data_IF_681221866530
#
_entry.id   IF_681221866530
#
_cell.length_a   1.000
_cell.length_b   1.000
_cell.length_c   1.000
_cell.angle_alpha   90.00
_cell.angle_beta   90.00
_cell.angle_gamma   90.00
#
_symmetry.space_group_name_H-M   'P 1'
#
loop_
_entity.id
_entity.type
_entity.pdbx_description
1 polymer ?
#
# COMPACT_ATOMS: atom_id res chain seq x y z
N UNK A 1 -5.31 35.58 -7.45
CA UNK A 1 -5.54 34.65 -7.96
C UNK A 1 -5.89 34.53 -9.42
N UNK A 2 -5.08 34.47 -10.08
CA UNK A 2 -5.87 33.52 -11.95
C UNK A 2 -6.15 32.34 -11.86
N UNK A 3 -6.93 32.75 -13.09
CA UNK A 3 -8.16 31.78 -13.40
C UNK A 3 -7.45 30.18 -13.66
N UNK A 4 -6.21 30.48 -14.27
CA UNK A 4 -5.20 29.08 -14.34
C UNK A 4 -5.05 28.43 -13.14
N UNK A 5 -4.54 29.25 -11.77
CA UNK A 5 -4.31 28.80 -10.78
C UNK A 5 -5.96 27.62 -10.32
N UNK A 6 -6.65 27.73 -10.68
CA UNK A 6 -7.92 26.99 -10.41
C UNK A 6 -7.87 25.68 -11.29
N UNK A 7 -7.77 25.57 -12.60
CA UNK A 7 -7.81 24.35 -13.29
C UNK A 7 -6.27 23.49 -13.22
N UNK A 8 -4.96 24.05 -12.52
CA UNK A 8 -4.08 23.67 -12.41
C UNK A 8 -4.10 22.26 -11.30
N UNK A 9 -5.08 21.97 -10.06
CA UNK A 9 -5.34 21.04 -9.50
C UNK A 9 -6.47 20.19 -10.45
N UNK A 10 -7.21 20.48 -10.91
CA UNK A 10 -7.86 19.45 -11.76
C UNK A 10 -7.15 18.94 -12.92
N UNK A 11 -6.64 19.57 -13.61
CA UNK A 11 -5.55 19.27 -14.91
C UNK A 11 -4.72 18.13 -14.15
N UNK A 12 -3.69 18.39 -13.23
CA UNK A 12 -3.37 17.91 -12.25
C UNK A 12 -3.60 16.39 -12.18
N UNK A 13 -4.49 16.09 -11.67
CA UNK A 13 -5.71 15.18 -11.14
C UNK A 13 -6.00 14.11 -12.31
N UNK A 14 -6.79 15.00 -13.75
CA UNK A 14 -7.09 14.23 -14.19
C UNK A 14 -5.78 13.56 -15.46
N UNK A 15 -4.30 14.56 -15.37
CA UNK A 15 -3.40 14.05 -16.17
C UNK A 15 -2.81 12.76 -15.24
N UNK A 16 -2.71 12.84 -14.28
CA UNK A 16 -2.48 11.40 -12.89
C UNK A 16 -3.23 10.24 -12.69
N UNK A 17 -4.49 10.36 -13.36
CA UNK A 17 -6.01 9.61 -13.75
C UNK A 17 -5.67 8.85 -14.59
N UNK A 18 -5.04 9.12 -15.93
CA UNK A 18 -4.83 8.74 -16.83
C UNK A 18 -3.62 8.30 -16.92
N UNK A 19 -2.71 8.60 -16.85
CA UNK A 19 -1.21 8.11 -16.35
C UNK A 19 -1.35 6.86 -15.27
N UNK A 20 -2.21 6.50 -14.10
CA UNK A 20 -2.44 5.39 -13.53
C UNK A 20 -3.71 4.43 -14.68
N UNK A 21 -4.43 4.97 -15.24
CA UNK A 21 -4.93 3.72 -16.42
C UNK A 21 -4.03 3.14 -17.22
N UNK A 22 -3.26 3.97 -17.60
CA UNK A 22 -2.04 3.93 -18.71
C UNK A 22 -1.32 2.27 -18.39
N UNK A 23 -1.05 2.89 -17.03
CA UNK A 23 -0.20 2.10 -16.42
C UNK A 23 -0.48 1.02 -16.11
N UNK A 24 -1.64 0.85 -15.60
CA UNK A 24 -2.62 -0.63 -15.56
C UNK A 24 -2.35 -1.53 -17.14
N UNK A 25 -2.37 -1.03 -18.49
CA UNK A 25 -2.32 -1.62 -19.15
C UNK A 25 -0.90 -2.31 -20.03
N UNK A 26 0.14 -1.40 -19.25
CA UNK A 26 1.23 -1.93 -19.64
C UNK A 26 2.43 -1.22 -18.76
N UNK A 27 2.48 -2.06 -17.01
CA UNK A 27 3.12 -1.31 -16.70
C UNK A 27 4.34 -0.75 -16.45
N UNK A 28 5.62 -2.63 -17.19
CA UNK A 28 6.37 -2.27 -17.66
C UNK A 28 7.05 -1.40 -18.37
N UNK A 29 6.48 -1.29 -19.79
CA UNK A 29 6.19 -0.06 -20.87
C UNK A 29 6.19 1.57 -19.96
N UNK A 30 5.51 2.01 -19.15
CA UNK A 30 5.50 3.18 -18.65
C UNK A 30 6.58 2.96 -17.42
N UNK A 31 7.10 2.04 -16.86
CA UNK A 31 8.06 2.18 -15.92
C UNK A 31 9.13 2.28 -16.53
N UNK A 32 9.39 1.61 -17.72
CA UNK A 32 10.87 1.88 -18.82
C UNK A 32 11.12 3.38 -19.11
N UNK A 33 9.77 3.68 -19.67
CA UNK A 33 9.88 5.02 -20.01
C UNK A 33 9.81 6.24 -18.80
N UNK A 34 9.48 6.26 -18.07
CA UNK A 34 9.71 7.24 -16.65
C UNK A 34 11.10 6.89 -16.38
N UNK A 35 11.90 5.70 -16.49
CA UNK A 35 13.38 5.51 -16.42
C UNK A 35 14.51 5.70 -17.20
N UNK A 36 13.82 6.02 -18.63
CA UNK A 36 14.44 6.46 -20.08
C UNK A 36 14.96 7.81 -20.19
N UNK A 37 13.49 8.63 -19.80
CA UNK A 37 13.62 10.13 -20.03
C UNK A 37 14.28 10.98 -19.25
N UNK A 38 15.59 11.56 -20.30
CA UNK A 38 16.93 12.68 -19.60
C UNK A 38 16.44 13.77 -18.85
N UNK A 39 14.95 13.84 -18.15
CA UNK A 39 14.95 14.82 -17.34
C UNK A 39 15.37 14.65 -16.30
N UNK A 40 15.19 15.88 -15.09
CA UNK A 40 15.93 15.85 -13.77
C UNK A 40 15.43 14.38 -13.17
N UNK A 41 16.49 13.89 -12.43
CA UNK A 41 15.95 12.73 -11.19
C UNK A 41 14.51 13.02 -10.51
N UNK A 42 14.69 14.21 -9.60
CA UNK A 42 12.98 14.35 -9.51
C UNK A 42 11.93 14.16 -10.02
N UNK A 43 12.15 14.73 -11.30
CA UNK A 43 11.02 14.59 -12.12
C UNK A 43 9.95 13.27 -12.40
N UNK A 44 11.06 12.49 -12.65
CA UNK A 44 10.71 11.08 -13.18
C UNK A 44 10.49 10.36 -11.42
N UNK A 45 10.61 10.65 -10.32
CA UNK A 45 10.61 10.15 -8.80
C UNK A 45 9.20 10.83 -8.76
N UNK A 46 8.63 12.65 -9.01
CA UNK A 46 7.63 13.07 -8.84
C UNK A 46 6.21 12.17 -9.91
N UNK A 47 6.55 11.83 -11.42
CA UNK A 47 5.79 11.21 -11.95
C UNK A 47 5.50 10.22 -11.36
N UNK A 48 6.29 9.08 -11.12
CA UNK A 48 5.79 7.95 -10.45
C UNK A 48 5.21 8.06 -8.96
N UNK A 49 4.95 9.17 -8.75
CA UNK A 49 4.37 8.92 -6.99
C UNK A 49 2.98 9.63 -7.80
N UNK A 50 2.76 10.50 -8.82
CA UNK A 50 1.57 10.96 -8.82
C UNK A 50 0.11 9.55 -9.35
N UNK A 51 1.41 8.27 -10.13
CA UNK A 51 0.47 7.41 -10.38
C UNK A 51 0.41 6.50 -9.02
N UNK A 52 1.31 6.49 -8.63
CA UNK A 52 1.20 5.75 -7.17
C UNK A 52 0.19 6.25 -6.11
N UNK A 53 -0.40 7.70 -5.75
CA UNK A 53 -1.14 8.10 -5.06
C UNK A 53 -2.61 8.01 -5.55
N UNK A 54 -2.93 7.87 -6.64
CA UNK A 54 -3.80 7.33 -7.26
C UNK A 54 -4.41 6.12 -7.08
N UNK A 55 -3.16 5.11 -7.35
CA UNK A 55 -3.66 3.89 -6.83
C UNK A 55 -3.82 3.62 -5.45
N UNK A 56 -3.46 4.46 -4.40
CA UNK A 56 -3.87 4.57 -2.82
C UNK A 56 -4.86 5.09 -3.02
N UNK A 57 -5.34 6.20 -3.58
CA UNK A 57 -6.65 6.92 -3.71
C UNK A 57 -7.71 6.06 -3.86
N UNK A 58 -7.41 5.26 -4.85
CA UNK A 58 -8.88 4.33 -5.21
C UNK A 58 -9.02 3.29 -4.15
N UNK A 59 -7.75 2.54 -3.44
CA UNK A 59 -8.15 1.79 -2.72
C UNK A 59 -8.35 2.51 -1.61
N UNK A 60 -8.27 3.16 -0.89
CA UNK A 60 -8.96 3.79 0.21
C UNK A 60 -10.81 4.11 -0.01
N UNK A 61 -10.81 4.87 -1.11
CA UNK A 61 -12.23 5.49 -1.28
C UNK A 61 -13.17 4.15 -1.96
N UNK A 62 -12.67 3.52 -3.03
CA UNK A 62 -13.25 2.27 -3.65
C UNK A 62 -13.12 0.97 -3.25
N UNK A 63 -12.01 1.01 -3.18
CA UNK A 63 -11.54 -0.68 -2.60
C UNK A 63 -12.21 -1.05 -1.18
N UNK A 64 -11.91 -0.33 0.00
CA UNK A 64 -11.83 0.04 1.73
C UNK A 64 -12.57 0.71 1.98
N UNK A 65 -13.08 1.64 1.28
CA UNK A 65 -14.54 2.75 1.32
C UNK A 65 -15.63 2.66 2.15
N UNK A 66 -16.28 0.97 1.73
CA UNK A 66 -17.36 0.67 2.27
C UNK A 66 -17.15 0.26 3.90
N UNK A 67 -15.61 -0.72 3.94
CA UNK A 67 -15.87 -0.94 5.40
C UNK A 67 -14.99 0.37 6.41
N UNK A 68 -14.64 1.23 5.84
CA UNK A 68 -14.64 2.67 6.44
C UNK A 68 -15.55 3.42 7.42
N UNK A 69 -17.21 3.05 5.87
CA UNK A 69 -17.94 3.85 6.17
C UNK A 69 -18.92 3.44 7.57
N UNK A 70 -18.62 1.56 6.91
CA UNK A 70 -19.75 0.66 8.28
C UNK A 70 -19.06 0.89 9.41
N UNK A 71 -17.96 2.17 9.90
CA UNK A 71 -17.56 2.15 11.34
C UNK A 71 -17.31 3.32 11.54
N UNK A 72 -18.01 4.48 10.81
CA UNK A 72 -18.37 5.84 10.33
C UNK A 72 -17.13 6.32 10.34
N UNK A 73 -15.94 6.56 9.79
CA UNK A 73 -15.02 6.93 9.15
C UNK A 73 -15.20 7.28 7.63
N UNK A 74 -15.33 8.90 7.80
CA UNK A 74 -14.90 9.19 6.61
C UNK A 74 -13.89 9.22 5.33
N UNK A 75 -14.09 8.44 4.43
CA UNK A 75 -13.04 8.02 3.24
C UNK A 75 -12.89 9.35 2.32
N UNK A 76 -13.63 10.28 2.62
CA UNK A 76 -12.98 11.28 1.73
C UNK A 76 -12.69 12.45 2.69
N UNK A 77 -12.60 12.38 3.89
CA UNK A 77 -11.88 13.31 4.94
C UNK A 77 -10.32 13.29 4.48
N UNK A 78 -9.67 14.30 4.05
CA UNK A 78 -8.44 14.91 3.97
C UNK A 78 -7.68 14.40 4.75
N UNK A 79 -7.41 14.61 5.89
CA UNK A 79 -6.80 14.20 7.28
C UNK A 79 -6.65 12.89 7.26
N UNK A 80 -7.74 11.97 7.31
CA UNK A 80 -7.48 10.57 7.25
C UNK A 80 -6.91 10.39 5.86
N UNK A 81 -7.63 10.10 4.62
CA UNK A 81 -6.56 10.03 3.01
C UNK A 81 -5.46 10.16 3.32
N UNK A 82 -5.02 11.64 4.00
CA UNK A 82 -3.70 11.98 3.41
C UNK A 82 -2.65 11.56 4.97
N UNK A 83 -3.30 10.86 5.95
CA UNK A 83 -2.58 10.40 7.35
C UNK A 83 -2.36 8.65 6.32
N UNK A 84 -3.18 8.28 6.04
CA UNK A 84 -2.84 6.74 5.03
C UNK A 84 -2.46 6.60 4.19
N UNK A 85 -2.36 7.56 3.38
CA UNK A 85 -1.47 8.26 2.22
C UNK A 85 0.22 7.79 2.58
N UNK A 86 0.64 8.62 3.76
CA UNK A 86 1.68 9.14 4.40
C UNK A 86 2.10 7.77 4.95
N UNK A 87 1.45 7.12 5.73
CA UNK A 87 1.68 5.77 6.31
C UNK A 87 2.20 4.64 5.53
N UNK A 88 1.29 4.64 4.11
CA UNK A 88 1.58 3.30 3.34
C UNK A 88 2.90 4.12 2.23
N UNK A 89 3.19 5.51 2.40
CA UNK A 89 5.00 5.67 1.62
C UNK A 89 5.64 5.33 2.57
N UNK A 90 5.26 5.73 3.28
CA UNK A 90 6.60 5.10 4.91
C UNK A 90 6.50 3.66 4.59
N UNK A 91 5.83 2.75 4.30
CA UNK A 91 5.70 1.45 4.31
C UNK A 91 6.42 1.36 2.86
N UNK A 92 6.02 1.75 1.66
CA UNK A 92 6.88 1.34 0.68
C UNK A 92 8.10 2.19 0.83
N UNK A 93 8.67 2.78 1.24
CA UNK A 93 9.74 3.46 1.87
C UNK A 93 11.02 2.79 2.05
N UNK A 94 10.37 1.95 3.53
CA UNK A 94 10.56 1.09 4.70
C UNK A 94 11.27 -0.37 3.13
N UNK A 95 10.49 -0.76 2.99
CA UNK A 95 10.42 -1.94 1.61
C UNK A 95 11.00 -1.46 1.01
N UNK A 96 11.26 -0.73 0.03
CA UNK A 96 12.52 -0.32 -0.99
C UNK A 96 13.79 -0.23 -0.32
N UNK A 97 13.80 0.87 1.10
CA UNK A 97 15.22 0.42 1.20
C UNK A 97 15.85 -0.74 1.63
N UNK A 98 14.81 -1.68 2.22
CA UNK A 98 15.55 -2.67 3.01
C UNK A 98 15.69 -4.03 1.38
N UNK A 99 15.03 -3.69 0.48
CA UNK A 99 15.45 -4.35 -0.79
C UNK A 99 16.81 -3.60 -1.72
N UNK A 100 16.92 -2.05 -1.56
CA UNK A 100 17.80 -1.54 -1.68
C UNK A 100 19.28 -1.82 -1.32
N UNK A 101 18.94 -2.10 0.22
CA UNK A 101 20.19 -2.62 1.23
C UNK A 101 20.69 -4.07 1.28
N UNK A 102 19.85 -5.30 0.44
CA UNK A 102 19.91 -6.11 0.14
C UNK A 102 20.52 -6.61 -0.92
N UNK A 103 20.22 -5.51 -2.07
CA UNK A 103 20.57 -5.32 -3.04
C UNK A 103 22.29 -4.89 -3.11
N UNK A 104 22.83 -4.07 -1.94
CA UNK A 104 24.45 -3.70 -1.78
C UNK A 104 24.75 -4.68 -1.67
N UNK A 105 24.35 -5.58 -0.50
CA UNK A 105 24.49 -6.75 0.29
C UNK A 105 25.02 -7.75 -0.52
N UNK A 106 24.20 -8.59 -1.65
CA UNK A 106 24.27 -9.31 -2.66
C UNK A 106 25.11 -8.84 -4.03
N UNK A 107 25.94 -7.58 -3.51
CA UNK A 107 26.60 -6.92 -4.66
C UNK A 107 26.14 -7.08 -6.13
N UNK A 108 24.27 -6.37 -6.41
CA UNK A 108 23.64 -6.23 -7.57
C UNK A 108 24.15 -4.81 -7.69
N UNK A 109 24.52 -4.15 -8.67
CA UNK A 109 24.88 -3.26 -8.98
C UNK A 109 23.36 -2.33 -9.31
N UNK A 110 22.76 -2.26 -7.92
CA UNK A 110 20.98 -1.50 -7.87
C UNK A 110 21.45 -0.03 -7.88
N UNK A 111 20.47 0.77 -8.53
CA UNK A 111 19.80 2.70 -8.23
C UNK A 111 18.83 2.35 -7.48
N UNK A 112 19.10 2.93 -6.48
CA UNK A 112 17.83 3.23 -5.09
C UNK A 112 16.70 3.98 -6.68
N UNK A 113 16.83 4.76 -7.18
CA UNK A 113 16.17 5.56 -7.66
C UNK A 113 15.38 4.50 -9.02
N UNK A 114 15.89 3.71 -9.42
CA UNK A 114 15.22 2.69 -10.51
C UNK A 114 14.55 1.87 -9.60
N UNK A 115 14.72 1.21 -8.48
CA UNK A 115 14.12 0.51 -7.50
C UNK A 115 13.10 1.19 -7.06
N UNK A 116 13.19 2.34 -6.42
CA UNK A 116 12.20 3.14 -5.91
C UNK A 116 10.90 3.59 -6.88
N UNK A 117 11.04 3.87 -8.31
CA UNK A 117 10.77 4.01 -9.30
C UNK A 117 9.80 2.92 -9.49
N UNK A 118 10.82 1.83 -9.88
CA UNK A 118 9.78 0.26 -9.80
C UNK A 118 8.49 -0.11 -8.92
N UNK A 119 8.84 0.51 -7.67
CA UNK A 119 8.19 -0.27 -6.27
C UNK A 119 6.75 0.78 -6.36
N UNK A 120 6.93 2.06 -7.20
CA UNK A 120 6.05 2.96 -6.66
C UNK A 120 4.75 2.96 -7.82
N UNK A 121 5.41 2.15 -9.29
CA UNK A 121 4.83 1.97 -10.80
C UNK A 121 3.96 0.79 -10.12
N UNK A 122 4.96 -0.53 -9.92
CA UNK A 122 4.01 -1.51 -9.74
C UNK A 122 3.25 -1.67 -8.78
N UNK A 123 3.83 -1.22 -7.38
CA UNK A 123 2.56 -0.98 -6.54
C UNK A 123 1.12 -0.26 -6.88
N UNK A 124 1.23 0.69 -7.74
CA UNK A 124 -0.50 1.67 -7.70
C UNK A 124 -1.36 0.48 -8.50
N UNK A 125 -1.10 -0.53 -9.15
CA UNK A 125 -1.63 -1.14 -10.00
C UNK A 125 -2.71 -2.40 -8.99
N UNK A 126 -1.50 -2.62 -8.05
CA UNK A 126 -1.64 -4.17 -7.14
C UNK A 126 -2.25 -3.58 -5.94
N UNK A 127 -2.58 -2.00 -5.35
CA UNK A 127 -3.12 -1.59 -4.42
C UNK A 127 -4.15 -1.80 -4.74
N UNK A 128 -5.09 -1.46 -5.42
CA UNK A 128 -6.81 -1.49 -5.37
C UNK A 128 -6.97 -2.80 -5.28
N UNK A 129 -7.05 -4.03 -5.97
CA UNK A 129 -6.85 -5.56 -5.57
C UNK A 129 -6.27 -5.90 -4.08
N UNK A 130 -5.23 -5.62 -3.81
CA UNK A 130 -4.87 -5.91 -2.91
C UNK A 130 -5.97 -4.94 -1.04
N UNK A 131 -6.36 -4.11 -1.69
CA UNK A 131 -6.99 -3.87 -1.01
C UNK A 131 -8.15 -4.21 -0.90
N UNK A 132 -8.93 -4.60 -1.44
CA UNK A 132 -10.17 -5.57 -1.65
C UNK A 132 -10.18 -6.48 -0.97
N UNK A 133 -9.53 -7.78 -1.10
CA UNK A 133 -8.63 -8.85 -0.88
C UNK A 133 -8.38 -8.68 0.70
N UNK A 134 -7.60 -7.49 1.38
CA UNK A 134 -7.84 -7.14 2.74
C UNK A 134 -8.42 -6.46 3.70
N UNK A 135 -9.94 -5.95 2.75
CA UNK A 135 -11.17 -5.73 3.64
C UNK A 135 -11.50 -6.99 4.50
N UNK A 136 -11.71 -8.05 4.85
CA UNK A 136 -11.79 -8.72 5.94
C UNK A 136 -11.19 -8.63 6.64
N UNK A 137 -9.99 -8.56 6.70
CA UNK A 137 -9.07 -8.31 7.34
C UNK A 137 -9.46 -6.69 8.29
N UNK A 138 -9.13 -5.74 7.34
CA UNK A 138 -9.50 -4.44 7.79
C UNK A 138 -11.01 -4.49 8.48
N UNK A 139 -11.69 -5.39 8.19
CA UNK A 139 -13.17 -5.29 8.89
C UNK A 139 -12.86 -5.72 10.29
N UNK A 140 -12.43 -6.89 10.55
CA UNK A 140 -11.91 -7.19 11.74
C UNK A 140 -10.77 -6.69 12.83
N UNK A 141 -10.04 -5.79 12.31
CA UNK A 141 -8.95 -4.71 12.99
C UNK A 141 -9.94 -3.41 13.21
N UNK A 142 -10.92 -2.78 12.52
CA UNK A 142 -11.69 -2.21 12.75
C UNK A 142 -12.83 -2.74 14.07
N UNK A 143 -13.75 -3.88 13.55
CA UNK A 143 -13.85 -4.05 15.31
C UNK A 143 -13.69 -4.37 16.65
N UNK A 144 -12.01 -4.73 16.15
CA UNK A 144 -11.34 -4.50 17.82
C UNK A 144 -11.27 -3.57 18.54
N UNK A 145 -11.01 -2.37 17.38
CA UNK A 145 -10.61 -0.80 17.36
C UNK A 145 -12.08 -0.30 17.82
N UNK A 146 -13.24 -0.73 17.67
CA UNK A 146 -13.94 -0.24 18.59
C UNK A 146 -14.61 -0.54 19.55
N UNK A 147 -14.01 -2.09 20.10
CA UNK A 147 -14.28 -2.19 21.10
C UNK A 147 -13.68 -2.08 22.23
N UNK A 148 -12.22 -1.39 21.62
CA UNK A 148 -11.22 -1.10 22.88
C UNK A 148 -11.78 0.38 23.03
N UNK A 149 -12.16 0.84 21.85
CA UNK A 149 -12.65 2.41 22.25
C UNK A 149 -14.17 2.69 23.01
N UNK A 150 -14.96 1.80 23.25
CA UNK A 150 -15.92 2.02 24.03
C UNK A 150 -15.33 2.50 25.54
N UNK A 151 -15.79 3.33 25.93
CA UNK A 151 -15.92 3.54 27.53
C UNK A 151 -15.97 2.26 28.43
N UNK A 152 -15.32 2.26 29.49
CA UNK A 152 -15.74 1.34 30.40
C UNK A 152 -15.32 -0.32 30.19
N UNK A 153 -14.57 -0.39 28.78
CA UNK A 153 -13.68 -1.70 28.68
C UNK A 153 -12.54 -1.85 29.72
N UNK A 154 -12.39 -3.07 30.65
CA UNK A 154 -11.20 -2.72 31.72
C UNK A 154 -10.39 -3.10 30.67
N UNK A 155 -9.54 -2.65 30.07
CA UNK A 155 -7.86 -3.05 29.53
C UNK A 155 -7.56 -4.53 30.33
N UNK A 156 -7.67 -4.79 31.30
CA UNK A 156 -7.26 -5.64 32.17
C UNK A 156 -7.65 -7.18 31.48
N UNK A 157 -8.81 -7.57 30.65
CA UNK A 157 -9.91 -7.95 30.09
C UNK A 157 -8.98 -8.20 28.39
N UNK A 158 -7.98 -7.71 28.26
CA UNK A 158 -7.49 -8.23 26.77
C UNK A 158 -7.31 -8.93 26.33
N UNK A 159 -7.17 -10.18 26.80
CA UNK A 159 -7.26 -11.47 26.62
C UNK A 159 -8.57 -12.23 25.84
N UNK A 160 -9.73 -11.70 26.48
CA UNK A 160 -11.18 -11.61 25.82
C UNK A 160 -11.05 -10.52 24.73
N UNK A 161 -10.62 -9.71 24.13
CA UNK A 161 -10.90 -9.12 23.89
C UNK A 161 -11.76 -9.99 22.15
N UNK A 162 -10.88 -11.07 22.14
CA UNK A 162 -11.51 -11.82 20.72
C UNK A 162 -12.66 -12.12 21.06
N UNK A 163 -12.87 -12.77 22.33
CA UNK A 163 -13.89 -13.68 22.92
C UNK A 163 -15.29 -12.60 22.64
N UNK A 164 -14.97 -11.04 23.10
CA UNK A 164 -16.02 -10.07 23.09
C UNK A 164 -16.10 -9.66 21.47
N UNK A 165 -15.35 -9.79 20.44
CA UNK A 165 -15.85 -9.47 19.36
C UNK A 165 -16.34 -10.75 18.58
N UNK A 166 -16.38 -11.93 18.71
CA UNK A 166 -17.09 -12.83 18.90
C UNK A 166 -18.62 -13.02 19.04
N UNK A 167 -18.78 -12.32 20.28
CA UNK A 167 -20.00 -12.12 20.90
C UNK A 167 -20.73 -10.97 20.32
N UNK A 168 -19.84 -10.06 20.11
CA UNK A 168 -20.51 -9.00 19.90
C UNK A 168 -21.02 -8.27 18.83
N UNK A 169 -20.32 -9.41 17.73
CA UNK A 169 -20.29 -9.13 16.48
C UNK A 169 -21.13 -10.82 15.84
N UNK A 170 -22.56 -10.83 15.77
CA UNK A 170 -22.77 -11.93 14.61
C UNK A 170 -21.94 -12.44 13.21
N UNK A 171 -21.92 -11.66 12.71
CA UNK A 171 -20.83 -11.47 11.00
C UNK A 171 -19.05 -11.91 11.86
N UNK A 172 -19.03 -11.99 12.98
CA UNK A 172 -17.45 -12.35 13.37
C UNK A 172 -16.68 -13.58 12.56
N UNK A 173 -17.60 -14.82 12.65
CA UNK A 173 -17.35 -15.74 12.01
C UNK A 173 -17.14 -15.94 10.46
N UNK A 174 -18.29 -14.71 10.10
CA UNK A 174 -17.86 -15.22 8.44
C UNK A 174 -16.97 -14.08 8.02
N UNK A 175 -16.63 -12.98 8.53
CA UNK A 175 -15.43 -12.25 8.33
C UNK A 175 -14.05 -13.34 8.49
N UNK A 176 -14.30 -14.03 9.75
CA UNK A 176 -13.00 -14.84 9.96
C UNK A 176 -12.27 -16.27 8.85
N UNK A 177 -13.93 -16.32 8.25
CA UNK A 177 -14.17 -17.63 7.14
C UNK A 177 -13.69 -16.51 5.62
N UNK A 178 -13.89 -15.25 5.27
CA UNK A 178 -13.74 -14.70 4.34
C UNK A 178 -12.14 -13.92 4.77
N UNK A 179 -11.64 -13.87 6.09
CA UNK A 179 -10.09 -13.76 5.84
C UNK A 179 -9.02 -14.87 5.63
N UNK A 180 -9.77 -16.21 6.16
CA UNK A 180 -8.84 -17.24 5.50
C UNK A 180 -8.89 -17.50 3.96
N UNK A 181 -9.83 -17.32 3.51
CA UNK A 181 -10.12 -17.45 2.27
C UNK A 181 -9.38 -16.31 1.25
N UNK A 182 -9.36 -15.76 1.73
CA UNK A 182 -8.63 -14.36 1.18
C UNK A 182 -7.40 -13.86 0.82
N UNK A 183 -6.92 -14.75 2.21
CA UNK A 183 -5.40 -14.60 2.70
C UNK A 183 -4.22 -15.14 1.83
N UNK A 184 -5.01 -16.45 1.35
CA UNK A 184 -4.33 -16.62 0.03
C UNK A 184 -3.65 -16.45 -1.35
N UNK A 185 -4.87 -15.38 -1.78
CA UNK A 185 -5.05 -14.57 -2.48
C UNK A 185 -4.34 -13.42 -2.53
N UNK A 186 -4.34 -12.58 -0.94
CA UNK A 186 -3.48 -11.65 -0.60
C UNK A 186 -2.01 -11.67 -0.66
N UNK A 187 -1.89 -13.07 -0.10
CA UNK A 187 -0.44 -13.33 -0.52
C UNK A 187 0.61 -13.72 -1.82
N UNK A 188 -0.68 -14.60 -2.45
CA UNK A 188 -0.24 -14.80 -3.91
C UNK A 188 -0.23 -13.08 -4.98
N UNK A 189 -1.26 -11.97 -4.66
CA UNK A 189 -1.44 -11.28 -5.29
C UNK A 189 0.13 -10.55 -4.54
N UNK A 190 0.72 -10.49 -3.47
CA UNK A 190 2.23 -9.78 -3.30
C UNK A 190 2.86 -10.61 -3.42
N UNK A 191 3.16 -11.97 -3.52
CA UNK A 191 4.03 -12.87 -4.36
C UNK A 191 4.57 -12.31 -6.01
N UNK A 192 3.31 -11.86 -6.81
CA UNK A 192 3.02 -11.83 -8.04
C UNK A 192 3.52 -10.43 -8.09
N UNK A 193 3.00 -9.16 -7.75
CA UNK A 193 4.00 -7.83 -7.46
C UNK A 193 4.87 -7.71 -7.26
N UNK A 194 5.70 -8.47 -6.05
CA UNK A 194 7.13 -8.74 -6.02
C UNK A 194 8.01 -9.27 -7.43
N UNK A 195 7.58 -10.41 -7.94
CA UNK A 195 8.25 -11.04 -9.13
C UNK A 195 7.80 -10.39 -10.34
N UNK A 196 6.95 -9.20 -10.57
CA UNK A 196 6.99 -8.43 -11.63
C UNK A 196 8.27 -7.62 -11.90
N UNK A 197 8.18 -6.90 -10.07
CA UNK A 197 9.06 -5.90 -10.12
C UNK A 197 10.27 -6.53 -10.04
N UNK A 198 10.82 -7.88 -9.35
CA UNK A 198 12.38 -8.06 -9.51
C UNK A 198 12.63 -8.49 -11.13
N UNK A 199 11.88 -9.62 -12.15
CA UNK A 199 11.69 -9.39 -13.14
C UNK A 199 11.80 -8.22 -13.94
N UNK A 200 11.71 -7.02 -13.66
CA UNK A 200 11.40 -6.18 -14.77
C UNK A 200 12.96 -5.31 -13.70
N UNK A 201 13.48 -5.48 -12.71
CA UNK A 201 14.78 -4.58 -12.24
C UNK A 201 15.92 -5.49 -12.77
N UNK A 202 15.93 -7.04 -13.01
CA UNK A 202 16.26 -7.82 -13.72
C UNK A 202 16.88 -7.76 -15.31
N UNK A 203 15.67 -7.47 -15.91
CA UNK A 203 16.02 -6.54 -17.27
C UNK A 203 16.44 -5.49 -17.33
N UNK A 204 16.18 -4.19 -16.33
CA UNK A 204 16.47 -2.88 -16.51
C UNK A 204 17.73 -3.20 -16.06
N UNK A 205 18.99 -3.82 -15.52
CA UNK A 205 20.22 -3.89 -15.33
C UNK A 205 20.98 -4.59 -15.78
N UNK A 206 20.52 -5.51 -16.23
CA UNK A 206 21.18 -6.80 -17.31
C UNK A 206 21.76 -7.63 -16.00
N UNK A 207 21.18 -7.88 -15.22
CA UNK A 207 21.80 -8.85 -14.22
C UNK A 207 21.20 -10.15 -14.46
N UNK A 208 21.79 -11.15 -13.92
CA UNK A 208 20.53 -12.58 -13.83
C UNK A 208 19.49 -12.32 -12.81
N UNK A 209 18.38 -12.91 -12.97
CA UNK A 209 17.51 -13.17 -12.75
C UNK A 209 17.70 -13.48 -11.13
N UNK A 210 18.17 -14.34 -10.69
CA UNK A 210 18.00 -15.49 -9.75
C UNK A 210 19.30 -14.74 -8.93
N UNK A 211 19.73 -13.80 -8.97
CA UNK A 211 20.76 -12.91 -8.35
C UNK A 211 19.68 -11.56 -7.73
N UNK A 212 19.14 -10.95 -8.89
CA UNK A 212 18.12 -9.69 -8.51
C UNK A 212 16.65 -11.01 -7.45
N UNK A 213 16.48 -12.06 -7.55
CA UNK A 213 15.63 -12.63 -6.66
C UNK A 213 15.97 -13.17 -5.37
N UNK A 214 16.98 -13.79 -5.25
CA UNK A 214 17.95 -13.94 -3.96
C UNK A 214 17.92 -12.84 -3.40
N UNK A 215 18.49 -11.88 -3.82
CA UNK A 215 18.69 -10.52 -3.27
C UNK A 215 17.35 -9.47 -3.12
N UNK A 216 16.84 -9.93 -3.46
CA UNK A 216 15.27 -8.83 -3.40
C UNK A 216 14.38 -9.44 -2.67
N UNK A 217 13.90 -11.10 -2.67
CA UNK A 217 13.16 -11.85 -1.64
C UNK A 217 13.85 -11.80 -0.40
N UNK A 218 15.23 -11.77 -0.19
CA UNK A 218 15.70 -11.43 1.03
C UNK A 218 15.43 -9.70 2.08
N UNK A 219 15.43 -8.84 0.88
CA UNK A 219 15.68 -7.54 1.17
C UNK A 219 13.96 -7.16 1.83
N UNK A 220 12.88 -8.34 0.60
CA UNK A 220 11.34 -7.70 0.82
C UNK A 220 11.18 -8.37 2.78
N UNK A 221 11.70 -10.14 2.78
CA UNK A 221 11.96 -10.44 4.00
C UNK A 221 12.23 -9.73 5.16
N UNK A 222 13.45 -8.93 5.26
CA UNK A 222 13.98 -7.55 6.02
C UNK A 222 12.55 -6.87 6.07
N UNK A 223 12.49 -6.28 5.13
CA UNK A 223 11.37 -4.82 5.15
C UNK A 223 9.68 -5.38 5.79
N UNK A 224 9.86 -6.56 5.32
CA UNK A 224 8.17 -7.26 6.33
C UNK A 224 8.51 -7.00 7.56
N UNK A 225 9.81 -7.86 8.24
CA UNK A 225 10.17 -7.49 9.85
C UNK A 225 9.94 -6.33 10.38
N UNK A 226 10.36 -4.94 9.66
CA UNK A 226 10.46 -3.52 9.66
C UNK A 226 9.05 -3.00 9.81
N UNK A 227 8.01 -3.71 8.70
CA UNK A 227 6.88 -3.10 8.80
C UNK A 227 5.79 -3.22 10.14
N UNK A 228 6.57 -3.37 11.26
CA UNK A 228 5.68 -3.94 12.72
C UNK A 228 5.33 -2.27 12.66
N UNK A 229 6.09 -1.02 12.86
CA UNK A 229 5.73 -0.19 13.27
C UNK A 229 5.30 0.36 12.24
N UNK A 230 5.03 0.30 10.71
CA UNK A 230 4.01 1.03 10.01
C UNK A 230 2.40 0.52 10.29
N UNK A 231 2.66 -0.62 10.56
CA UNK A 231 1.67 -1.36 11.14
C UNK A 231 1.01 -1.23 12.47
N UNK A 232 1.77 -0.57 13.24
CA UNK A 232 1.05 0.35 14.71
C UNK A 232 0.75 1.79 14.32
N UNK A 233 1.93 2.45 13.28
CA UNK A 233 1.05 3.71 12.87
C UNK A 233 -0.35 4.05 12.30
N UNK A 234 -0.64 2.51 11.33
CA UNK A 234 -1.90 2.69 10.95
C UNK A 234 -2.85 2.48 12.05
N UNK A 235 -2.77 1.16 12.59
CA UNK A 235 -3.57 1.05 13.45
C UNK A 235 -3.79 2.61 14.56
N UNK A 236 -2.80 3.34 14.64
CA UNK A 236 -3.13 4.64 15.86
C UNK A 236 -3.80 5.07 14.98
N UNK A 237 -3.62 5.33 13.73
CA UNK A 237 -4.98 6.41 12.83
C UNK A 237 -5.96 6.07 12.58
N UNK A 238 -6.64 4.78 12.59
CA UNK A 238 -7.59 3.98 12.48
C UNK A 238 -8.43 3.92 13.48
N UNK A 239 -7.80 4.05 14.69
CA UNK A 239 -8.31 4.13 16.12
C UNK A 239 -8.52 5.66 16.42
N UNK A 240 -8.10 6.07 15.26
CA UNK A 240 -8.27 8.07 15.71
C UNK A 240 -9.41 8.19 15.49
N UNK A 241 -9.51 7.67 14.08
CA UNK A 241 -10.49 8.51 13.14
C UNK A 241 -11.70 7.69 13.05
N UNK A 242 -11.47 6.22 14.29
CA UNK A 242 -13.31 5.29 14.14
C UNK A 242 -14.32 6.31 14.55
N UNK A 243 -15.33 5.92 14.46
CA UNK A 243 -16.30 6.77 15.35
C UNK A 243 -16.80 5.77 16.89
N UNK A 244 -17.71 6.38 17.66
CA UNK A 244 -17.79 5.77 18.62
C UNK A 244 -18.97 4.40 18.75
#
# INVERSE_FOLDING_TARGET
MKLEDFFKPIDFTGESIRAWATVIGNPSGICKAILQEPTDSLDAVLRALKIWFVGIFITIIFAQGSAYRLYEIDPFSINFCASIGLIMLIGLLVMVTSVHFAFLVFRVRASFRDTFISFLVFTSIFFPLIGIFSTPVLIAILEILKIVKTPGVDLSLWLNILEMAETNNPNWRIWGYLQLLTSSLLSYLLAWQTSLILDFLSERWGVERIRVFNAGTFGITLGGFFSFLVAIMYLFTLYTFIGK
#
